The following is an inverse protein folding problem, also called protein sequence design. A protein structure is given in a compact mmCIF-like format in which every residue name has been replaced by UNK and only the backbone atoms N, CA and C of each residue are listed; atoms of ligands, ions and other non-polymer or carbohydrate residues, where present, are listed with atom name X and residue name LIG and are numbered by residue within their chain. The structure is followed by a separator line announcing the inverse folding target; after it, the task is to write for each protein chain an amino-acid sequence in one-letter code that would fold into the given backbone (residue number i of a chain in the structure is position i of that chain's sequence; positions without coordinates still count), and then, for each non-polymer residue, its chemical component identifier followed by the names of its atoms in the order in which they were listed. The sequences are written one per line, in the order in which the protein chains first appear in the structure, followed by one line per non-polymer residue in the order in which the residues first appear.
data_IF_063012458568
#
_entry.id   IF_063012458568
#
_cell.length_a   1.000
_cell.length_b   1.000
_cell.length_c   1.000
_cell.angle_alpha   90.00
_cell.angle_beta   90.00
_cell.angle_gamma   90.00
#
_symmetry.space_group_name_H-M   'P 1'
#
loop_
_entity.id
_entity.type
_entity.pdbx_description
1 polymer ?
#
# COMPACT_ATOMS: atom_id res chain seq x y z
N UNK A 1 16.65 30.03 -16.97
CA UNK A 1 15.38 29.01 -17.55
C UNK A 1 16.25 28.28 -17.99
N UNK A 2 16.05 27.04 -16.72
CA UNK A 2 16.30 25.73 -17.55
C UNK A 2 15.56 25.54 -18.49
N UNK A 3 15.99 24.91 -20.06
CA UNK A 3 15.59 24.35 -21.44
C UNK A 3 15.86 23.22 -21.58
N UNK A 4 14.41 22.28 -21.46
CA UNK A 4 14.64 20.88 -21.85
C UNK A 4 14.93 20.21 -23.26
N UNK A 5 16.05 19.66 -23.19
CA UNK A 5 16.53 19.11 -24.75
C UNK A 5 15.83 18.13 -25.03
N UNK A 6 15.31 17.83 -26.89
CA UNK A 6 15.25 16.47 -27.20
C UNK A 6 15.95 15.47 -27.01
N UNK A 7 15.46 14.48 -27.52
CA UNK A 7 15.87 12.87 -27.75
C UNK A 7 17.63 13.39 -28.06
N UNK A 8 17.95 13.59 -29.21
CA UNK A 8 19.22 13.74 -29.74
C UNK A 8 20.10 14.32 -29.28
N UNK A 9 19.83 15.58 -28.54
CA UNK A 9 20.89 16.09 -28.52
C UNK A 9 20.60 16.33 -26.59
N UNK A 10 20.30 15.03 -25.77
CA UNK A 10 19.95 14.61 -24.44
C UNK A 10 21.29 13.81 -24.93
N UNK A 11 20.73 12.67 -26.21
CA UNK A 11 21.80 11.53 -25.84
C UNK A 11 23.35 11.97 -26.32
N UNK A 12 23.40 13.16 -27.41
CA UNK A 12 24.38 13.35 -28.24
C UNK A 12 25.55 14.25 -26.26
N UNK A 13 24.99 14.87 -25.68
CA UNK A 13 25.69 15.24 -24.13
C UNK A 13 25.93 14.12 -23.47
N UNK A 14 25.09 12.55 -23.55
CA UNK A 14 25.35 11.69 -22.70
C UNK A 14 26.67 11.34 -23.19
N UNK A 15 27.32 10.92 -24.12
CA UNK A 15 28.55 10.60 -24.72
C UNK A 15 29.48 11.68 -25.04
N UNK A 16 29.00 13.20 -25.38
CA UNK A 16 30.32 14.04 -25.37
C UNK A 16 30.87 14.82 -24.39
N UNK A 17 29.69 14.95 -22.87
CA UNK A 17 30.34 15.46 -21.82
C UNK A 17 29.33 14.92 -20.80
N UNK A 18 29.93 13.37 -20.69
CA UNK A 18 29.00 13.53 -19.38
C UNK A 18 29.03 14.02 -17.81
N UNK A 19 29.98 15.12 -17.58
CA UNK A 19 29.56 15.74 -16.54
C UNK A 19 28.55 17.00 -16.65
N UNK A 20 28.80 17.61 -17.52
CA UNK A 20 27.25 18.40 -18.05
C UNK A 20 26.14 17.21 -18.22
N UNK A 21 26.27 16.59 -18.87
CA UNK A 21 24.98 15.22 -18.66
C UNK A 21 24.48 14.72 -17.18
N UNK A 22 25.43 14.86 -16.17
CA UNK A 22 24.88 15.09 -15.19
C UNK A 22 23.62 15.98 -14.58
N UNK A 23 24.71 17.11 -14.69
CA UNK A 23 24.26 18.61 -14.39
C UNK A 23 23.02 18.64 -14.81
N UNK A 24 22.90 18.32 -16.23
CA UNK A 24 21.34 18.38 -17.02
C UNK A 24 20.41 17.48 -16.61
N UNK A 25 20.70 16.29 -16.09
CA UNK A 25 20.17 15.23 -15.40
C UNK A 25 19.00 15.66 -14.07
N UNK A 26 20.20 16.17 -13.32
CA UNK A 26 20.02 16.99 -11.69
C UNK A 26 18.92 17.99 -12.42
N UNK A 27 19.19 18.99 -13.04
CA UNK A 27 18.55 20.27 -13.04
C UNK A 27 17.20 19.75 -13.71
N UNK A 28 17.08 19.05 -14.63
CA UNK A 28 15.77 17.97 -15.18
C UNK A 28 14.79 17.66 -13.63
N UNK A 29 15.61 16.97 -13.12
CA UNK A 29 15.46 16.66 -11.82
C UNK A 29 14.36 17.66 -10.52
N UNK A 30 15.32 18.66 -10.83
CA UNK A 30 14.66 19.62 -9.48
C UNK A 30 13.41 20.43 -10.39
N UNK A 31 13.75 20.79 -11.90
CA UNK A 31 12.78 21.49 -12.37
C UNK A 31 10.73 20.02 -12.16
N UNK A 32 11.18 18.82 -12.52
CA UNK A 32 10.28 18.63 -11.91
C UNK A 32 9.67 18.62 -10.68
N UNK A 33 9.71 18.66 -9.85
CA UNK A 33 10.01 18.78 -8.49
C UNK A 33 9.43 20.02 -8.24
N UNK A 34 9.88 21.13 -8.50
CA UNK A 34 9.37 22.36 -8.93
C UNK A 34 8.38 22.66 -9.09
N UNK A 35 7.78 22.14 -10.94
CA UNK A 35 6.13 22.10 -11.35
C UNK A 35 5.22 21.61 -10.15
N UNK A 36 5.99 20.09 -9.90
CA UNK A 36 4.83 19.36 -8.89
C UNK A 36 4.87 20.15 -7.50
N UNK A 37 5.39 20.64 -6.88
CA UNK A 37 5.39 21.99 -5.74
C UNK A 37 3.96 22.80 -6.27
N UNK A 38 4.56 23.34 -7.52
CA UNK A 38 3.68 24.64 -8.24
C UNK A 38 2.16 23.94 -8.01
N UNK A 39 2.56 22.67 -8.58
CA UNK A 39 0.98 22.18 -9.09
C UNK A 39 0.34 21.99 -7.59
N UNK A 40 0.91 21.18 -6.70
CA UNK A 40 -0.35 21.45 -5.85
C UNK A 40 -0.11 22.42 -4.97
N UNK A 41 0.25 23.39 -4.60
CA UNK A 41 0.11 24.52 -3.97
C UNK A 41 -0.61 25.63 -4.73
N UNK A 42 -1.48 25.32 -5.79
CA UNK A 42 -2.18 25.94 -6.27
C UNK A 42 -3.23 26.85 -5.39
N UNK A 43 -3.85 27.23 -5.87
CA UNK A 43 -4.77 28.02 -4.39
C UNK A 43 -5.62 27.18 -4.39
N UNK A 44 -6.69 26.19 -5.56
CA UNK A 44 -8.16 25.84 -5.67
C UNK A 44 -7.62 24.37 -4.79
N UNK A 45 -6.18 23.84 -5.01
CA UNK A 45 -6.11 22.08 -4.55
C UNK A 45 -6.56 22.60 -3.19
N UNK A 46 -6.57 21.13 -2.68
CA UNK A 46 -7.15 20.93 -0.71
C UNK A 46 -5.75 19.99 -0.63
N UNK A 47 -4.53 20.88 -0.65
CA UNK A 47 -3.27 20.44 -0.30
C UNK A 47 -2.81 20.55 1.31
N UNK A 48 -3.84 21.01 2.33
CA UNK A 48 -2.87 21.74 2.96
C UNK A 48 -4.38 21.38 4.32
N UNK A 49 -4.23 21.29 5.93
CA UNK A 49 -5.15 20.98 6.32
C UNK A 49 -5.62 22.23 6.49
N UNK A 50 -5.52 23.55 6.53
CA UNK A 50 -6.54 24.45 6.67
C UNK A 50 -7.60 24.95 5.45
N UNK A 51 -6.77 24.80 4.15
CA UNK A 51 -7.79 24.61 3.27
C UNK A 51 -8.49 23.57 3.31
N UNK A 52 -8.52 22.47 3.78
CA UNK A 52 -9.29 21.16 3.85
C UNK A 52 -10.29 21.31 4.63
N UNK A 53 -9.75 21.93 5.82
CA UNK A 53 -10.86 22.34 7.11
C UNK A 53 -12.06 23.14 6.33
N UNK A 54 -11.80 24.67 6.13
CA UNK A 54 -12.26 25.22 5.87
C UNK A 54 -13.27 24.87 4.46
N UNK A 55 -12.66 24.07 4.10
CA UNK A 55 -13.72 23.43 2.46
C UNK A 55 -14.74 22.54 3.39
N UNK A 56 -14.14 21.84 4.10
CA UNK A 56 -14.98 20.79 4.85
C UNK A 56 -16.69 21.42 5.57
N UNK A 57 -16.18 22.89 5.96
CA UNK A 57 -16.76 23.77 7.03
C UNK A 57 -17.98 24.37 5.82
N UNK A 58 -17.89 24.72 4.92
CA UNK A 58 -18.50 25.20 3.88
C UNK A 58 -19.56 23.94 3.30
N UNK A 59 -18.69 22.97 2.84
CA UNK A 59 -19.69 21.83 2.02
C UNK A 59 -19.99 20.83 2.68
N UNK A 60 -19.73 20.14 4.13
CA UNK A 60 -20.28 19.31 4.71
C UNK A 60 -19.90 17.91 4.35
N UNK A 61 -19.10 18.02 3.16
CA UNK A 61 -18.54 16.65 2.62
C UNK A 61 -17.46 16.75 1.83
N UNK A 62 -16.32 16.07 1.48
CA UNK A 62 -15.08 15.76 1.23
C UNK A 62 -15.02 14.31 0.28
N UNK A 63 -14.90 14.26 -1.23
CA UNK A 63 -15.00 13.23 -2.22
C UNK A 63 -13.50 13.33 -2.44
N UNK A 64 -12.87 11.85 -2.08
CA UNK A 64 -11.96 11.30 -2.40
C UNK A 64 -11.77 10.63 -3.79
N UNK A 65 -10.75 10.68 -4.08
CA UNK A 65 -10.55 9.47 -4.73
C UNK A 65 -9.24 8.76 -5.06
N UNK A 66 -9.25 7.41 -5.61
CA UNK A 66 -8.17 6.61 -5.33
C UNK A 66 -8.16 5.95 -6.76
N UNK A 67 -6.73 5.27 -7.14
CA UNK A 67 -7.16 4.25 -8.47
C UNK A 67 -5.95 3.41 -8.09
N UNK A 68 -4.82 3.22 -7.33
CA UNK A 68 -3.13 2.43 -7.38
C UNK A 68 -4.10 0.99 -7.11
N UNK A 69 -3.17 -0.12 -6.77
CA UNK A 69 -3.30 -1.38 -6.51
C UNK A 69 -4.25 -1.00 -5.38
N UNK A 70 -5.14 -2.23 -4.83
CA UNK A 70 -5.23 -2.68 -3.27
C UNK A 70 -4.56 -2.22 -2.48
N UNK A 71 -3.28 -2.41 -1.99
CA UNK A 71 -2.22 -2.13 -0.87
C UNK A 71 -2.53 -0.70 -0.72
N UNK A 72 -1.63 0.11 -1.91
CA UNK A 72 -1.93 1.59 -1.81
C UNK A 72 -3.16 2.14 -1.45
N UNK A 73 -4.28 1.54 -1.60
CA UNK A 73 -5.47 1.87 -1.13
C UNK A 73 -6.06 1.50 0.29
N UNK A 74 -5.10 0.50 0.87
CA UNK A 74 -5.27 0.24 2.21
C UNK A 74 -4.33 0.65 3.24
N UNK A 75 -3.23 1.66 2.17
CA UNK A 75 -2.13 2.58 2.81
C UNK A 75 -2.91 3.74 2.90
N UNK A 76 -3.24 4.26 2.15
CA UNK A 76 -4.24 5.41 2.05
C UNK A 76 -5.39 5.62 3.06
N UNK A 77 -6.07 4.84 3.78
CA UNK A 77 -6.70 4.71 4.68
C UNK A 77 -6.41 5.49 6.14
N UNK A 78 -5.28 5.46 6.50
CA UNK A 78 -4.94 6.21 7.97
C UNK A 78 -4.83 7.50 8.15
N UNK A 79 -4.66 8.12 6.26
CA UNK A 79 -5.07 9.37 5.78
C UNK A 79 -6.47 10.14 5.87
N UNK A 80 -7.29 9.25 5.11
CA UNK A 80 -8.79 9.63 4.89
C UNK A 80 -9.19 9.88 6.73
N UNK A 81 -9.24 8.42 7.39
CA UNK A 81 -9.43 8.39 9.04
C UNK A 81 -9.18 10.04 9.67
N UNK A 82 -7.95 10.14 9.00
CA UNK A 82 -6.96 11.42 9.75
C UNK A 82 -7.98 12.79 9.33
N UNK A 83 -8.55 13.18 8.22
CA UNK A 83 -9.10 13.83 7.45
C UNK A 83 -10.52 14.26 8.19
N UNK A 84 -11.26 12.34 8.30
CA UNK A 84 -12.78 12.71 8.88
C UNK A 84 -12.41 13.15 10.38
N UNK A 85 -11.81 12.61 11.20
CA UNK A 85 -11.37 13.24 12.18
C UNK A 85 -10.88 14.36 12.81
N UNK A 86 -10.31 15.07 11.77
CA UNK A 86 -9.91 16.58 11.60
C UNK A 86 -11.12 17.29 11.33
N UNK A 87 -11.56 17.32 10.53
CA UNK A 87 -12.57 17.97 9.53
C UNK A 87 -14.24 18.20 10.25
N UNK A 88 -14.83 16.62 10.59
CA UNK A 88 -15.81 15.95 10.90
C UNK A 88 -17.01 16.10 9.71
N UNK A 89 -16.07 15.76 8.47
CA UNK A 89 -17.12 15.93 7.69
C UNK A 89 -17.73 14.75 7.23
N UNK A 90 -18.74 14.53 5.95
CA UNK A 90 -18.93 12.82 5.43
C UNK A 90 -17.84 13.22 4.80
N UNK A 91 -17.30 11.51 4.16
CA UNK A 91 -16.03 11.09 3.55
C UNK A 91 -16.85 10.15 2.52
N UNK A 92 -16.99 10.60 1.08
CA UNK A 92 -17.02 10.02 -0.24
C UNK A 92 -15.77 9.63 -0.83
N UNK A 93 -15.60 8.12 -0.92
CA UNK A 93 -14.15 7.58 -1.35
C UNK A 93 -14.37 6.93 -2.89
N UNK A 94 -14.18 7.57 -3.71
CA UNK A 94 -14.16 6.88 -5.15
C UNK A 94 -13.11 5.76 -5.48
N UNK A 95 -13.60 5.20 -6.17
CA UNK A 95 -12.30 4.25 -6.67
C UNK A 95 -12.21 4.44 -8.23
N UNK A 96 -11.13 4.27 -8.73
CA UNK A 96 -11.21 4.92 -10.24
C UNK A 96 -10.65 3.38 -10.65
N UNK A 97 -11.22 3.12 -11.99
CA UNK A 97 -11.03 2.09 -12.89
C UNK A 97 -10.11 1.86 -13.80
N UNK A 98 -8.87 1.46 -14.35
CA UNK A 98 -8.78 1.32 -15.63
C UNK A 98 -7.28 1.89 -15.47
N UNK A 99 -6.69 2.62 -14.47
CA UNK A 99 -5.31 3.49 -14.52
C UNK A 99 -4.55 2.53 -14.83
N UNK A 100 -3.74 2.55 -16.26
CA UNK A 100 -2.66 1.55 -16.28
C UNK A 100 -1.47 1.36 -15.22
N UNK A 101 -1.34 0.22 -15.61
CA UNK A 101 0.04 -0.49 -14.57
C UNK A 101 1.47 -0.18 -15.15
N UNK A 102 2.15 0.74 -14.60
CA UNK A 102 3.48 0.99 -15.32
C UNK A 102 4.23 -0.06 -14.34
N UNK A 103 4.44 -0.84 -14.70
CA UNK A 103 5.22 -1.88 -14.07
C UNK A 103 6.51 -2.50 -15.09
N UNK A 104 7.84 -2.00 -14.47
CA UNK A 104 9.33 -2.01 -15.33
C UNK A 104 9.48 -3.88 -15.36
N UNK A 105 9.35 -4.58 -15.83
CA UNK A 105 9.86 -5.85 -15.87
C UNK A 105 9.55 -6.79 -15.63
N UNK A 106 7.86 -7.07 -16.06
CA UNK A 106 7.57 -8.71 -15.88
C UNK A 106 6.45 -8.51 -16.62
N UNK A 107 5.88 -10.40 -17.27
CA UNK A 107 5.43 -10.04 -18.65
C UNK A 107 4.44 -10.56 -18.12
N UNK A 108 3.35 -10.78 -16.37
CA UNK A 108 1.89 -11.19 -16.27
C UNK A 108 2.19 -10.46 -14.73
N UNK A 109 0.58 -9.73 -14.74
CA UNK A 109 -0.20 -9.28 -13.43
C UNK A 109 -1.22 -9.99 -13.20
N UNK A 110 -1.48 -10.53 -11.92
CA UNK A 110 -2.71 -10.75 -12.27
C UNK A 110 -4.00 -10.23 -12.54
N UNK A 111 -4.33 -8.83 -12.39
CA UNK A 111 -4.96 -7.68 -12.88
C UNK A 111 -4.85 -7.20 -14.41
N UNK A 112 -3.80 -8.23 -15.03
CA UNK A 112 -3.54 -7.38 -16.47
C UNK A 112 -2.99 -6.25 -16.59
N UNK A 113 -3.05 -5.52 -17.90
CA UNK A 113 -2.59 -3.85 -17.46
C UNK A 113 -2.98 -2.86 -17.09
N UNK A 114 -3.71 -3.17 -16.03
CA UNK A 114 -4.62 -2.09 -15.27
C UNK A 114 -4.12 -2.35 -13.14
N UNK A 115 -4.22 -1.35 -12.45
CA UNK A 115 -3.73 -1.18 -11.60
C UNK A 115 -4.80 -1.46 -10.39
N UNK A 116 -6.26 -1.29 -10.69
CA UNK A 116 -7.85 -1.55 -10.37
C UNK A 116 -8.70 -2.06 -11.55
N UNK A 117 -9.08 -3.13 -10.98
CA UNK A 117 -10.52 -3.55 -12.02
C UNK A 117 -11.61 -3.17 -11.65
N UNK A 118 -12.83 -4.36 -11.88
CA UNK A 118 -14.06 -3.72 -11.28
C UNK A 118 -14.14 -4.93 -10.28
N UNK A 119 -13.59 -6.02 -10.25
CA UNK A 119 -13.95 -7.45 -9.45
C UNK A 119 -12.86 -7.02 -8.36
N UNK A 120 -11.62 -6.32 -8.55
CA UNK A 120 -11.02 -5.69 -7.47
C UNK A 120 -11.70 -4.66 -6.35
N UNK A 121 -12.29 -3.57 -7.10
CA UNK A 121 -12.82 -2.44 -6.60
C UNK A 121 -14.10 -3.41 -5.85
N UNK A 122 -15.11 -4.10 -6.38
CA UNK A 122 -15.92 -4.73 -5.67
C UNK A 122 -15.81 -5.71 -4.58
N UNK A 123 -14.17 -6.38 -4.23
CA UNK A 123 -14.40 -7.25 -2.84
C UNK A 123 -13.06 -6.26 -2.37
N UNK A 124 -12.65 -4.82 -2.62
CA UNK A 124 -12.17 -3.67 -1.84
C UNK A 124 -13.53 -2.75 -1.36
N UNK A 125 -14.61 -2.45 -1.88
CA UNK A 125 -15.97 -2.22 -1.47
C UNK A 125 -16.44 -2.86 -0.20
N UNK A 126 -16.80 -4.41 -0.09
CA UNK A 126 -16.94 -5.15 1.07
C UNK A 126 -16.50 -4.95 2.40
N UNK A 127 -14.92 -4.19 1.83
CA UNK A 127 -14.14 -4.64 3.09
C UNK A 127 -14.35 -3.09 3.78
N UNK A 128 -14.14 -2.30 2.61
CA UNK A 128 -13.70 -0.37 3.07
C UNK A 128 -15.46 -0.31 3.72
N UNK A 129 -16.61 -0.40 2.71
CA UNK A 129 -17.94 0.35 3.37
C UNK A 129 -18.37 0.51 4.72
N UNK A 130 -18.17 -0.57 5.55
CA UNK A 130 -18.11 -0.81 6.78
C UNK A 130 -17.44 -0.07 7.56
N UNK A 131 -16.03 0.67 7.18
CA UNK A 131 -15.04 1.19 8.08
C UNK A 131 -16.13 2.23 8.81
N UNK A 132 -15.93 2.91 9.48
CA UNK A 132 -16.42 4.34 10.33
C UNK A 132 -15.97 5.33 10.10
N UNK A 133 -15.08 6.04 9.54
CA UNK A 133 -14.76 6.86 8.59
C UNK A 133 -14.83 7.36 7.05
N UNK A 134 -15.70 6.29 6.83
CA UNK A 134 -16.24 5.90 5.05
C UNK A 134 -17.35 6.26 5.69
N UNK A 135 -18.28 7.65 4.76
CA UNK A 135 -19.85 7.22 4.55
C UNK A 135 -20.21 6.90 3.48
N UNK A 136 -19.22 6.70 2.62
CA UNK A 136 -19.49 6.40 1.32
C UNK A 136 -18.85 5.76 0.92
N UNK A 137 -18.84 4.88 -0.34
CA UNK A 137 -17.84 4.20 -1.06
C UNK A 137 -18.38 3.58 -2.62
N UNK A 138 -17.86 4.16 -3.65
CA UNK A 138 -18.18 3.21 -5.53
C UNK A 138 -17.38 3.66 -6.18
N UNK A 139 -17.28 2.85 -7.41
CA UNK A 139 -16.65 3.20 -8.47
C UNK A 139 -17.06 4.39 -8.96
N UNK A 140 -15.90 4.81 -9.25
CA UNK A 140 -15.91 6.39 -10.13
C UNK A 140 -16.87 6.45 -11.21
N UNK A 141 -17.54 6.60 -11.80
CA UNK A 141 -18.67 7.47 -12.48
C UNK A 141 -18.71 8.83 -12.87
N UNK A 142 -17.98 9.46 -12.93
CA UNK A 142 -18.14 11.42 -13.39
C UNK A 142 -18.28 12.27 -12.14
N UNK A 143 -18.10 11.62 -10.89
CA UNK A 143 -18.37 12.18 -9.50
C UNK A 143 -17.52 13.32 -9.37
N UNK A 144 -17.35 14.62 -8.71
CA UNK A 144 -16.92 15.80 -8.86
C UNK A 144 -15.68 14.65 -8.00
N UNK A 145 -14.60 14.67 -7.85
CA UNK A 145 -13.65 14.69 -6.86
C UNK A 145 -12.94 15.81 -6.39
N UNK A 146 -12.63 16.24 -4.92
CA UNK A 146 -12.13 17.05 -4.18
C UNK A 146 -10.88 17.00 -3.93
N UNK A 147 -10.23 15.69 -3.55
CA UNK A 147 -9.15 15.30 -3.34
C UNK A 147 -8.61 14.14 -4.08
N UNK A 148 -7.92 14.18 -5.30
CA UNK A 148 -7.50 13.01 -5.40
C UNK A 148 -5.95 12.77 -5.30
N UNK A 149 -6.04 11.40 -4.25
CA UNK A 149 -5.29 11.07 -3.65
C UNK A 149 -3.80 10.31 -4.13
N UNK A 150 -4.24 10.37 -5.32
CA UNK A 150 -2.91 9.35 -6.66
C UNK A 150 -2.05 10.57 -6.92
N UNK A 151 -2.20 11.88 -6.49
CA UNK A 151 -1.08 12.91 -6.74
C UNK A 151 -0.13 12.51 -5.72
N UNK A 152 0.08 11.65 -5.24
CA UNK A 152 1.38 11.01 -4.68
C UNK A 152 2.67 10.64 -5.73
N UNK A 153 1.83 10.19 -6.25
CA UNK A 153 2.43 9.56 -7.68
C UNK A 153 2.83 10.49 -9.01
N UNK A 154 2.85 11.76 -8.67
CA UNK A 154 2.73 12.73 -10.06
C UNK A 154 4.26 13.06 -9.83
N UNK A 155 5.12 13.05 -8.88
CA UNK A 155 6.42 13.39 -8.52
C UNK A 155 6.73 13.83 -7.12
N UNK A 156 7.78 14.36 -6.77
CA UNK A 156 8.31 14.90 -5.67
C UNK A 156 8.18 14.05 -4.64
N UNK A 157 7.27 12.99 -4.00
CA UNK A 157 7.98 11.70 -2.66
C UNK A 157 8.94 10.39 -3.68
N UNK A 158 9.41 10.51 -2.89
CA UNK A 158 10.20 9.04 -2.87
C UNK A 158 9.21 7.94 -2.41
N UNK A 159 9.10 7.30 -3.76
CA UNK A 159 8.15 5.84 -3.31
C UNK A 159 8.80 4.67 -3.19
N UNK A 160 10.16 5.07 -3.44
CA UNK A 160 10.91 3.56 -2.72
C UNK A 160 11.47 3.22 -1.51
N UNK A 161 11.38 4.17 -0.37
CA UNK A 161 11.64 4.29 0.85
C UNK A 161 10.66 5.05 1.79
N UNK A 162 10.58 5.09 2.87
CA UNK A 162 9.63 6.11 3.63
C UNK A 162 9.24 4.75 4.37
N UNK A 163 8.30 5.60 4.38
CA UNK A 163 6.66 4.60 4.49
C UNK A 163 5.17 4.89 3.90
N UNK A 164 5.24 4.38 3.18
CA UNK A 164 3.79 4.24 1.75
C UNK A 164 2.78 5.06 2.92
N UNK A 165 2.24 4.51 4.03
CA UNK A 165 0.81 4.87 4.60
C UNK A 165 0.84 6.58 5.09
N UNK A 166 2.34 7.29 4.40
CA UNK A 166 2.69 8.54 4.94
C UNK A 166 2.00 9.17 3.27
N UNK A 167 2.23 8.35 2.34
CA UNK A 167 2.16 9.23 0.74
C UNK A 167 0.99 10.19 0.89
N UNK A 168 -0.26 9.58 1.32
CA UNK A 168 -1.40 10.58 0.99
C UNK A 168 -1.15 11.81 1.87
N UNK A 169 -0.38 11.41 3.25
CA UNK A 169 -0.42 12.91 4.22
C UNK A 169 0.68 14.13 3.85
N UNK A 170 1.55 13.30 2.89
CA UNK A 170 2.52 14.28 2.55
C UNK A 170 1.93 15.26 1.21
N UNK A 171 0.80 14.76 0.96
CA UNK A 171 -0.24 15.51 -0.06
C UNK A 171 -0.77 16.28 0.64
N UNK A 172 -1.42 16.01 1.81
CA UNK A 172 -2.48 16.81 2.19
C UNK A 172 -1.91 17.83 3.32
N UNK A 173 -1.06 17.10 3.94
CA UNK A 173 -0.37 17.82 4.83
C UNK A 173 -1.31 17.47 6.41
N UNK A 174 -2.32 16.35 6.30
CA UNK A 174 -3.37 15.69 7.38
C UNK A 174 -2.35 14.64 7.57
N UNK A 175 -1.83 14.27 9.39
CA UNK A 175 -0.83 13.30 9.58
C UNK A 175 -1.66 12.47 10.74
N UNK A 176 -1.71 10.96 9.88
CA UNK A 176 -1.89 10.51 10.61
C UNK A 176 -1.63 9.50 11.57
N UNK A 177 -2.14 8.88 12.77
CA UNK A 177 -2.03 8.17 13.67
C UNK A 177 -1.80 6.57 13.24
N UNK A 178 -0.10 6.63 12.83
CA UNK A 178 -0.05 5.00 11.83
C UNK A 178 0.06 3.68 12.94
N UNK A 179 0.11 4.02 14.45
CA UNK A 179 0.54 2.96 15.43
C UNK A 179 -1.10 2.07 15.70
N UNK A 180 -1.81 2.98 15.48
CA UNK A 180 -3.22 2.40 15.57
C UNK A 180 -3.98 1.71 14.34
N UNK A 181 -4.82 0.46 14.66
CA UNK A 181 -5.52 -0.13 13.29
C UNK A 181 -6.13 1.17 13.10
N UNK A 182 -6.09 1.05 11.31
CA UNK A 182 -7.03 2.01 10.77
C UNK A 182 -7.98 0.93 9.85
N UNK A 183 -8.16 -0.11 9.94
CA UNK A 183 -9.39 -1.40 9.71
C UNK A 183 -9.87 -1.89 10.86
N UNK A 184 -11.11 -2.04 11.02
CA UNK A 184 -11.74 -3.10 11.83
C UNK A 184 -12.41 -4.12 11.46
N UNK A 185 -12.70 -5.49 11.92
CA UNK A 185 -13.71 -6.44 11.43
C UNK A 185 -13.62 -7.32 12.49
N UNK A 186 -14.62 -7.76 12.30
CA UNK A 186 -14.93 -8.88 13.17
C UNK A 186 -13.90 -10.31 13.23
N UNK A 187 -12.77 -10.62 14.15
CA UNK A 187 -11.92 -11.66 13.69
C UNK A 187 -12.58 -13.20 13.36
N UNK A 188 -12.18 -14.11 12.53
CA UNK A 188 -12.68 -15.52 12.35
C UNK A 188 -11.70 -15.80 13.08
N UNK A 189 -12.73 -16.37 14.60
CA UNK A 189 -11.53 -17.08 15.64
C UNK A 189 -11.44 -18.53 15.24
N UNK A 190 -12.01 -18.88 14.26
CA UNK A 190 -11.28 -20.51 12.95
C UNK A 190 -10.42 -20.67 13.33
N UNK A 191 -9.14 -19.67 12.89
CA UNK A 191 -7.54 -19.22 12.78
C UNK A 191 -7.08 -18.37 14.17
N UNK A 192 -7.27 -19.04 15.19
CA UNK A 192 -6.81 -18.42 16.56
C UNK A 192 -5.34 -19.42 16.63
N UNK A 193 -5.01 -20.31 15.87
CA UNK A 193 -3.99 -21.27 16.52
C UNK A 193 -3.66 -21.57 15.23
N UNK A 194 -3.70 -20.69 13.99
CA UNK A 194 -3.32 -20.93 12.44
C UNK A 194 -1.98 -19.89 12.59
N UNK A 195 -0.92 -20.02 11.52
CA UNK A 195 -0.26 -19.09 11.21
C UNK A 195 -0.60 -18.76 9.63
N UNK A 196 -1.00 -17.70 9.46
CA UNK A 196 -1.46 -17.23 8.14
C UNK A 196 -0.17 -16.38 7.03
N UNK A 197 0.00 -16.93 6.18
CA UNK A 197 0.71 -16.04 5.46
C UNK A 197 0.47 -15.40 4.04
N UNK A 198 1.25 -14.98 3.28
CA UNK A 198 1.05 -14.85 1.73
C UNK A 198 2.30 -13.93 1.71
N UNK A 199 2.95 -14.32 0.26
CA UNK A 199 4.07 -14.35 -0.34
C UNK A 199 4.43 -13.88 -1.65
N UNK A 200 3.85 -12.44 -2.71
CA UNK A 200 3.89 -12.20 -3.24
C UNK A 200 5.01 -12.57 -4.40
N UNK A 201 5.43 -12.41 -5.76
CA UNK A 201 6.00 -12.76 -6.64
C UNK A 201 7.16 -11.74 -6.38
N UNK A 202 6.91 -10.24 -6.11
CA UNK A 202 7.09 -9.29 -5.89
C UNK A 202 8.08 -8.69 -4.41
N UNK A 203 8.91 -7.95 -4.23
CA UNK A 203 9.13 -7.65 -3.07
C UNK A 203 9.80 -8.84 -2.65
N UNK A 204 10.65 -9.76 -3.16
CA UNK A 204 11.08 -10.72 -2.31
C UNK A 204 12.40 -10.96 -1.84
N UNK A 205 12.47 -11.01 -0.17
CA UNK A 205 13.88 -11.47 0.42
C UNK A 205 14.62 -12.50 -0.10
N UNK A 206 15.41 -12.59 -1.66
CA UNK A 206 15.93 -14.20 -2.01
C UNK A 206 16.65 -15.00 -1.26
N UNK A 207 17.41 -14.21 0.30
CA UNK A 207 18.16 -14.65 1.17
C UNK A 207 17.19 -15.50 1.95
N UNK A 208 16.13 -15.21 2.01
CA UNK A 208 15.09 -16.26 2.97
C UNK A 208 14.60 -17.52 2.29
N UNK A 209 14.72 -18.44 4.11
CA UNK A 209 14.16 -19.95 3.23
C UNK A 209 12.97 -19.92 4.61
N UNK A 210 11.89 -20.28 3.71
CA UNK A 210 10.66 -20.61 4.64
C UNK A 210 10.40 -22.06 5.12
N UNK A 211 11.49 -22.83 4.67
CA UNK A 211 11.17 -24.44 5.16
C UNK A 211 11.40 -24.78 6.86
N UNK A 212 11.93 -23.82 7.78
CA UNK A 212 11.91 -23.92 9.02
C UNK A 212 10.24 -24.17 9.33
N UNK A 213 9.68 -23.79 8.55
CA UNK A 213 8.15 -23.40 8.83
C UNK A 213 7.57 -24.66 9.00
N UNK A 214 7.96 -25.80 8.32
CA UNK A 214 7.59 -27.43 8.21
C UNK A 214 6.95 -27.66 9.63
N UNK A 215 8.30 -27.46 10.87
CA UNK A 215 7.77 -27.62 12.09
C UNK A 215 6.27 -27.24 12.96
N UNK A 216 5.89 -26.25 12.27
CA UNK A 216 4.62 -25.96 12.36
C UNK A 216 3.41 -26.51 12.12
N UNK A 217 2.39 -26.88 13.01
CA UNK A 217 1.46 -27.77 12.32
C UNK A 217 0.40 -27.32 11.74
N UNK A 218 0.15 -25.95 12.25
CA UNK A 218 -1.21 -25.24 11.28
C UNK A 218 -0.66 -23.64 10.80
N UNK A 219 -0.58 -24.06 9.38
CA UNK A 219 0.10 -23.32 8.54
C UNK A 219 -1.48 -22.77 7.26
N UNK A 220 -1.74 -21.68 7.13
CA UNK A 220 -2.15 -21.24 5.90
C UNK A 220 -1.71 -19.97 5.02
N UNK A 221 -2.25 -20.17 3.83
CA UNK A 221 -1.55 -19.62 2.70
C UNK A 221 -3.04 -18.57 2.09
N UNK A 222 -2.70 -17.56 2.10
CA UNK A 222 -3.59 -16.73 1.08
C UNK A 222 -3.21 -15.65 0.15
N UNK A 223 -3.76 -15.65 -0.97
CA UNK A 223 -3.21 -15.14 -2.23
C UNK A 223 -3.39 -16.02 -3.51
N UNK A 224 -2.84 -15.96 -4.71
CA UNK A 224 -3.30 -16.77 -5.64
C UNK A 224 -2.34 -17.63 -5.83
N UNK A 225 -3.15 -19.03 -7.03
CA UNK A 225 -2.92 -20.00 -6.80
C UNK A 225 -1.13 -20.06 -7.35
N UNK A 226 -0.80 -18.88 -8.16
CA UNK A 226 0.37 -19.13 -8.63
C UNK A 226 1.00 -18.99 -7.71
N UNK A 227 1.28 -18.14 -6.85
CA UNK A 227 2.32 -17.84 -5.19
C UNK A 227 1.46 -18.98 -4.79
N UNK A 228 0.96 -19.33 -4.10
CA UNK A 228 0.62 -20.79 -3.23
C UNK A 228 0.93 -22.07 -4.08
N UNK A 229 0.91 -22.21 -4.89
CA UNK A 229 2.00 -23.73 -5.64
C UNK A 229 3.28 -23.23 -5.67
N UNK A 230 4.03 -21.87 -5.96
CA UNK A 230 5.61 -21.70 -5.53
C UNK A 230 5.61 -21.56 -3.85
N UNK A 231 4.84 -21.35 -2.70
CA UNK A 231 5.57 -21.26 -1.38
C UNK A 231 5.08 -23.45 -1.59
N UNK A 232 4.09 -23.81 -1.49
CA UNK A 232 4.77 -25.48 -1.15
C UNK A 232 5.27 -25.89 -1.65
N UNK A 233 6.40 -25.71 -2.48
CA UNK A 233 7.22 -26.12 -2.90
C UNK A 233 8.48 -26.24 -1.31
N UNK A 234 8.04 -25.12 -1.09
CA UNK A 234 9.62 -25.19 0.59
C UNK A 234 8.48 -25.82 1.37
N UNK A 235 7.06 -25.53 1.64
CA UNK A 235 6.17 -26.02 2.43
C UNK A 235 5.26 -26.80 2.16
N UNK A 236 5.76 -28.14 1.67
CA UNK A 236 4.61 -29.08 1.41
C UNK A 236 2.98 -29.18 2.15
N UNK A 237 3.18 -28.84 3.44
CA UNK A 237 1.92 -28.89 4.20
C UNK A 237 0.84 -28.02 3.66
N UNK A 238 1.55 -26.43 3.50
CA UNK A 238 0.47 -25.64 4.08
C UNK A 238 -0.45 -25.45 3.09
N UNK A 239 -1.67 -25.19 3.59
CA UNK A 239 -2.89 -25.31 3.14
C UNK A 239 -3.29 -23.82 2.37
N UNK A 240 -3.87 -24.01 1.37
CA UNK A 240 -4.52 -23.10 0.93
C UNK A 240 -5.93 -22.40 0.91
N UNK A 241 -6.20 -21.37 1.20
CA UNK A 241 -7.42 -20.31 1.91
C UNK A 241 -7.46 -19.64 0.51
N UNK A 242 -8.82 -20.22 -0.32
CA UNK A 242 -9.14 -18.91 -1.39
C UNK A 242 -10.74 -18.06 -0.46
N UNK A 243 -10.59 -16.83 -0.65
CA UNK A 243 -11.45 -16.25 -0.13
C UNK A 243 -12.21 -15.45 -1.67
N UNK A 244 -13.71 -15.36 -0.90
CA UNK A 244 -14.72 -15.21 -1.34
C UNK A 244 -14.66 -13.33 -1.88
N UNK A 245 -13.92 -12.32 -0.84
CA UNK A 245 -13.76 -11.54 -0.81
C UNK A 245 -12.76 -10.23 0.01
N UNK A 246 -12.55 -9.25 0.05
CA UNK A 246 -11.55 -8.95 1.07
C UNK A 246 -12.14 -8.61 2.45
N UNK A 247 -12.98 -8.63 2.48
CA UNK A 247 -13.94 -9.28 3.93
C UNK A 247 -13.55 -10.29 4.63
N UNK A 248 -13.47 -10.94 4.02
CA UNK A 248 -13.05 -12.85 4.25
C UNK A 248 -11.64 -12.91 4.26
N UNK A 249 -10.96 -12.36 3.75
CA UNK A 249 -9.18 -11.99 3.91
C UNK A 249 -9.22 -11.32 5.18
N UNK A 250 -9.71 -10.49 5.25
CA UNK A 250 -9.64 -9.41 6.51
C UNK A 250 -10.51 -10.00 8.04
N UNK A 251 -11.16 -10.50 7.87
CA UNK A 251 -11.79 -11.78 9.13
C UNK A 251 -10.40 -12.69 9.49
N UNK A 252 -10.03 -13.60 8.27
CA UNK A 252 -8.92 -14.60 8.94
C UNK A 252 -7.92 -14.21 8.93
N UNK A 253 -7.65 -12.96 8.59
CA UNK A 253 -6.03 -11.96 9.19
C UNK A 253 -6.42 -11.72 10.35
N UNK A 254 -7.33 -11.29 10.92
CA UNK A 254 -7.77 -10.80 12.00
C UNK A 254 -7.65 -11.39 13.19
N UNK A 255 -8.74 -13.28 13.00
CA UNK A 255 -8.79 -14.09 13.85
C UNK A 255 -6.77 -15.24 13.77
N UNK A 256 -6.03 -14.79 13.32
CA UNK A 256 -5.10 -15.58 12.74
C UNK A 256 -4.33 -15.43 14.08
N UNK A 257 -3.43 -16.54 14.45
CA UNK A 257 -2.37 -16.59 15.59
C UNK A 257 -1.55 -15.08 15.29
N UNK A 258 -0.81 -15.18 14.41
CA UNK A 258 -0.07 -14.42 13.75
C UNK A 258 0.22 -14.09 11.94
N UNK A 259 0.49 -13.17 11.61
CA UNK A 259 0.35 -13.34 10.05
C UNK A 259 1.86 -12.62 9.67
N UNK A 260 2.18 -13.38 8.24
CA UNK A 260 3.58 -13.86 7.99
C UNK A 260 3.16 -13.19 6.19
N UNK A 261 3.81 -11.74 5.55
CA UNK A 261 4.17 -11.67 4.34
C UNK A 261 5.34 -10.72 4.39
N UNK A 262 5.36 -10.94 2.73
CA UNK A 262 6.17 -9.05 1.96
C UNK A 262 5.47 -8.63 1.39
N UNK A 263 5.92 -7.07 1.33
CA UNK A 263 5.68 -6.07 0.48
C UNK A 263 4.10 -5.99 -0.31
N UNK A 264 3.32 -6.56 0.10
CA UNK A 264 1.94 -7.54 -0.69
C UNK A 264 0.87 -6.92 -0.30
N UNK A 265 -0.35 -7.21 -0.97
CA UNK A 265 -1.74 -6.41 -0.29
C UNK A 265 -2.49 -7.13 0.90
N UNK A 266 -2.07 -8.68 1.14
CA UNK A 266 -2.25 -9.09 2.05
C UNK A 266 -1.93 -8.21 3.57
N UNK A 267 -0.41 -8.03 3.05
CA UNK A 267 0.17 -6.99 4.20
C UNK A 267 -0.01 -6.16 4.70
N UNK A 268 -0.24 -5.59 3.06
CA UNK A 268 -1.11 -4.23 4.06
C UNK A 268 -2.44 -4.07 4.28
N UNK A 269 -3.57 -5.16 4.98
CA UNK A 269 -4.60 -5.66 5.38
C UNK A 269 -4.19 -6.03 6.92
N UNK A 270 -3.10 -6.78 7.23
CA UNK A 270 -2.53 -7.21 8.47
C UNK A 270 -2.15 -5.58 9.38
N UNK A 271 -0.95 -5.22 8.70
CA UNK A 271 -1.17 -4.06 8.95
C UNK A 271 -2.05 -2.87 8.97
N UNK A 272 -3.10 -2.34 8.90
CA UNK A 272 -4.52 -1.69 9.02
C UNK A 272 -4.95 -2.34 10.14
N UNK A 273 -5.22 -3.82 10.36
CA UNK A 273 -5.66 -4.83 11.12
C UNK A 273 -4.63 -4.84 13.12
N UNK A 274 -3.45 -4.66 12.39
CA UNK A 274 -2.45 -3.89 13.58
C UNK A 274 -2.62 -5.15 13.95
N UNK A 275 -2.40 -6.67 13.81
CA UNK A 275 -2.19 -7.86 14.12
C UNK A 275 -1.38 -8.48 13.98
N UNK A 276 -0.53 -9.45 15.42
CA UNK A 276 0.93 -9.55 15.23
C UNK A 276 1.41 -10.28 13.64
N UNK A 277 2.14 -9.25 13.48
CA UNK A 277 2.91 -9.83 12.21
C UNK A 277 3.94 -9.49 11.74
N UNK A 278 4.68 -10.03 10.38
CA UNK A 278 6.17 -10.03 10.50
C UNK A 278 6.45 -9.82 8.59
N UNK A 279 7.13 -9.21 8.44
CA UNK A 279 6.87 -8.36 7.23
C UNK A 279 8.52 -9.04 6.59
N UNK A 280 8.67 -9.50 5.63
CA UNK A 280 9.66 -9.66 4.73
C UNK A 280 10.02 -8.66 4.01
N UNK A 281 10.86 -7.81 4.07
CA UNK A 281 11.49 -6.70 3.66
C UNK A 281 12.30 -7.09 2.49
N UNK A 282 12.23 -6.47 0.83
CA UNK A 282 12.95 -6.06 -0.01
C UNK A 282 13.98 -5.27 0.40
N UNK A 283 15.09 -6.07 0.28
CA UNK A 283 16.63 -4.71 0.00
C UNK A 283 16.40 -3.55 -0.82
N UNK A 284 15.10 -3.78 -2.31
CA UNK A 284 15.77 -2.53 -3.23
C UNK A 284 14.10 -1.73 -2.89
N UNK A 285 13.66 -1.83 -2.08
CA UNK A 285 12.77 -1.27 -1.89
C UNK A 285 11.93 -1.26 -0.28
N UNK A 286 12.06 -0.29 0.65
CA UNK A 286 12.34 -0.33 1.73
C UNK A 286 10.80 0.83 2.53
N UNK A 287 9.85 0.89 1.38
CA UNK A 287 8.60 1.77 1.94
C UNK A 287 7.83 1.43 2.34
N UNK A 288 7.63 -0.49 2.94
CA UNK A 288 6.62 -0.36 4.01
C UNK A 288 7.09 -0.42 5.34
N UNK A 289 6.64 0.08 6.27
CA UNK A 289 7.81 -0.60 8.08
C UNK A 289 6.31 -0.39 8.42
N UNK A 290 6.22 -1.27 9.38
CA UNK A 290 5.22 -1.66 10.47
C UNK A 290 5.20 -1.09 11.58
N UNK A 291 4.14 -0.30 12.00
CA UNK A 291 4.12 0.71 13.25
C UNK A 291 2.92 0.15 14.00
N UNK A 292 3.02 0.08 15.33
CA UNK A 292 2.07 -0.09 16.44
C UNK A 292 2.96 -1.67 16.99
N UNK A 293 2.46 -1.86 18.03
CA UNK A 293 2.41 -2.81 18.95
C UNK A 293 2.94 -4.50 17.78
N UNK A 294 3.55 -5.75 18.11
CA UNK A 294 3.99 -6.59 17.50
C UNK A 294 3.90 -6.76 15.87
N UNK A 295 4.55 -5.36 15.24
CA UNK A 295 4.57 -5.31 14.24
C UNK A 295 6.19 -5.76 13.74
N UNK A 296 6.85 -6.60 12.97
CA UNK A 296 8.40 -6.88 13.16
C UNK A 296 8.56 -6.55 11.41
N UNK A 297 9.56 -6.38 10.82
CA UNK A 297 10.21 -6.28 9.59
C UNK A 297 11.90 -7.37 10.43
N UNK A 298 12.08 -7.95 8.68
CA UNK A 298 13.10 -8.51 9.15
C UNK A 298 13.95 -8.43 7.50
N UNK A 299 15.69 -8.16 7.65
CA UNK A 299 16.24 -9.02 6.52
C UNK A 299 16.95 -10.25 6.53
N UNK A 300 17.23 -10.65 7.86
CA UNK A 300 17.96 -12.13 7.97
C UNK A 300 17.39 -13.23 8.62
N UNK A 301 17.72 -14.57 7.88
CA UNK A 301 17.16 -15.80 8.40
C UNK A 301 17.04 -15.96 10.29
N UNK A 302 17.76 -15.70 10.65
CA UNK A 302 18.12 -16.10 12.43
C UNK A 302 16.95 -14.59 12.70
N UNK A 303 16.73 -13.51 12.41
CA UNK A 303 15.68 -12.75 12.66
C UNK A 303 14.36 -13.28 12.68
N UNK A 304 13.95 -13.56 11.33
CA UNK A 304 12.48 -14.74 10.99
C UNK A 304 12.38 -15.78 12.06
N UNK A 305 13.40 -16.29 12.20
CA UNK A 305 13.12 -17.61 13.28
C UNK A 305 12.57 -17.24 14.15
N UNK A 306 13.70 -15.98 15.13
CA UNK A 306 12.98 -15.95 16.79
C UNK A 306 12.22 -15.41 16.33
N UNK A 307 11.72 -14.19 15.63
CA UNK A 307 10.56 -13.82 15.12
C UNK A 307 9.35 -14.31 15.53
N UNK A 308 9.33 -15.35 14.50
CA UNK A 308 8.24 -17.16 14.52
C UNK A 308 8.01 -16.97 15.86
N UNK A 309 9.45 -17.84 16.52
CA UNK A 309 9.24 -18.94 17.94
C UNK A 309 8.50 -17.12 18.75
N UNK A 310 9.07 -16.54 18.98
CA UNK A 310 8.85 -15.75 20.02
C UNK A 310 6.78 -15.37 19.74
N UNK A 311 6.65 -14.99 18.77
CA UNK A 311 5.22 -15.12 18.10
C UNK A 311 4.25 -16.35 18.83
N UNK A 312 4.91 -17.20 18.24
CA UNK A 312 4.33 -18.58 18.61
C UNK A 312 4.39 -19.25 19.75
N UNK A 313 4.85 -18.62 20.91
CA UNK A 313 5.38 -18.95 22.29
C UNK A 313 4.68 -18.27 23.26
N UNK A 314 4.24 -16.95 22.85
CA UNK A 314 3.35 -15.67 23.43
C UNK A 314 2.61 -15.96 24.27
N UNK A 315 2.19 -16.16 25.35
CA UNK A 315 1.01 -16.66 26.20
C UNK A 315 -0.52 -15.46 26.05
#
# INVERSE_FOLDING_TARGET
MFKKRNLISRLWLKHTDRVRYKEYKWELKNQKQLAFAHFITQAEKLTSPAKIKSYAEKNGVIRLSHSGNAGDIIYALPTIEAIKQYTNARIELYLRLGQPLILSGYNSHPLGNVMLNEKMATMLIALLKPQPYIDHIEIHDKQIIDIDLDYFRAGGIPLDKGNIARWCSYLTGVNPVLWKPWLTVEPDTTYADTIVMARSERYRNYTINYKFLIQYPDIAFIGVESEFKDIRKTIPGIRWIQVSDFMQMARIIAGAKFFIGNQSFPYSVAEGLKVPRILETAFEVINVVPEGDNGYDFFFQEHLESLVYNLNNKS
#
